data_IF_652441559522
#
_entry.id   IF_652441559522
#
_cell.length_a   1.000
_cell.length_b   1.000
_cell.length_c   1.000
_cell.angle_alpha   90.00
_cell.angle_beta   90.00
_cell.angle_gamma   90.00
#
_symmetry.space_group_name_H-M   'P 1'
#
loop_
_entity.id
_entity.type
_entity.pdbx_description
1 polymer ?
#
# COMPACT_ATOMS: atom_id res chain seq x y z
N UNK A 1 -4.37 10.86 -11.89
CA UNK A 1 -4.94 9.68 -10.63
C UNK A 1 -6.59 10.01 -10.83
N UNK A 2 -6.31 11.61 -10.42
CA UNK A 2 -7.83 12.14 -10.87
C UNK A 2 -9.28 11.43 -12.34
N UNK A 3 -10.17 10.91 -12.36
CA UNK A 3 -10.63 10.88 -13.26
C UNK A 3 -11.98 12.02 -13.13
N UNK A 4 -12.19 12.76 -14.53
CA UNK A 4 -13.32 13.65 -14.84
C UNK A 4 -14.31 12.95 -15.10
N UNK A 5 -15.03 11.81 -14.17
CA UNK A 5 -15.68 11.13 -14.83
C UNK A 5 -16.82 11.56 -12.99
N UNK A 6 -18.01 10.58 -13.01
CA UNK A 6 -18.98 11.24 -12.35
C UNK A 6 -18.69 10.82 -10.52
N UNK A 7 -17.03 10.29 -9.62
CA UNK A 7 -16.46 9.86 -9.03
C UNK A 7 -15.39 10.82 -9.20
N UNK A 8 -14.27 11.22 -8.39
CA UNK A 8 -12.97 11.83 -7.70
C UNK A 8 -12.39 10.71 -8.52
N UNK A 9 -11.83 9.27 -8.52
CA UNK A 9 -10.99 8.54 -9.02
C UNK A 9 -12.16 7.03 -9.05
N UNK A 10 -11.19 5.97 -9.93
CA UNK A 10 -11.67 4.65 -10.02
C UNK A 10 -10.89 3.90 -9.98
N UNK A 11 -11.06 2.11 -9.62
CA UNK A 11 -9.58 1.66 -9.60
C UNK A 11 -9.17 1.59 -10.64
N UNK A 12 -10.11 1.17 -11.84
CA UNK A 12 -9.51 0.78 -13.04
C UNK A 12 -8.67 2.04 -14.40
N UNK A 13 -9.32 3.04 -14.20
CA UNK A 13 -9.02 4.36 -14.48
C UNK A 13 -7.68 5.06 -14.16
N UNK A 14 -7.52 4.80 -12.38
CA UNK A 14 -6.93 5.83 -11.77
C UNK A 14 -5.77 5.24 -10.94
N UNK A 15 -6.14 3.76 -10.46
CA UNK A 15 -5.54 3.22 -8.86
C UNK A 15 -4.85 2.07 -9.43
N UNK A 16 -4.83 1.18 -10.16
CA UNK A 16 -4.17 0.08 -10.51
C UNK A 16 -3.05 -0.03 -11.18
N UNK A 17 -3.18 0.93 -12.24
CA UNK A 17 -2.28 1.10 -13.27
C UNK A 17 -0.48 2.04 -12.58
N UNK A 18 -0.76 2.68 -11.22
CA UNK A 18 0.21 2.75 -10.32
C UNK A 18 1.42 1.41 -9.80
N UNK A 19 0.35 -0.18 -9.59
CA UNK A 19 1.69 -1.02 -9.88
C UNK A 19 2.13 -1.33 -10.61
N UNK A 20 1.71 -0.70 -11.91
CA UNK A 20 2.77 -1.35 -13.45
C UNK A 20 3.91 0.39 -13.32
N UNK A 21 3.63 1.04 -12.91
CA UNK A 21 4.43 2.71 -13.24
C UNK A 21 5.46 2.17 -12.21
N UNK A 22 5.10 2.79 -11.10
CA UNK A 22 6.16 2.89 -9.94
C UNK A 22 6.77 2.28 -9.98
N UNK A 23 7.01 0.48 -9.94
CA UNK A 23 8.36 -0.08 -10.17
C UNK A 23 9.82 0.54 -11.02
N UNK A 24 9.23 1.11 -12.35
CA UNK A 24 10.06 1.84 -13.35
C UNK A 24 11.12 2.70 -12.88
N UNK A 25 10.25 3.76 -11.72
CA UNK A 25 11.06 4.87 -10.81
C UNK A 25 11.17 5.07 -9.63
N UNK A 26 11.34 3.36 -9.19
CA UNK A 26 11.37 2.88 -7.66
C UNK A 26 13.17 3.42 -7.42
N UNK A 27 14.11 3.04 -8.28
CA UNK A 27 15.39 3.31 -8.25
C UNK A 27 16.26 4.86 -8.00
N UNK A 28 14.36 6.03 -8.66
CA UNK A 28 15.34 7.19 -8.34
C UNK A 28 14.48 7.89 -7.58
N UNK A 29 13.90 7.54 -6.75
CA UNK A 29 13.55 7.85 -5.64
C UNK A 29 14.39 7.70 -4.25
N UNK A 30 14.34 9.58 -3.22
CA UNK A 30 14.89 9.38 -1.94
C UNK A 30 15.00 10.63 -1.83
N UNK A 31 15.69 10.79 -0.88
CA UNK A 31 16.33 12.58 -0.32
C UNK A 31 16.50 12.96 -1.70
N UNK A 32 15.78 14.01 -1.82
CA UNK A 32 16.24 15.22 -3.06
C UNK A 32 15.15 14.84 -3.95
N UNK A 33 14.49 14.07 -3.93
CA UNK A 33 13.21 13.53 -5.04
C UNK A 33 12.24 12.42 -4.94
N UNK A 34 11.04 12.22 -4.15
CA UNK A 34 10.40 11.81 -4.35
C UNK A 34 9.73 11.57 -5.65
N UNK A 35 9.02 9.94 -6.23
CA UNK A 35 8.04 9.86 -7.07
C UNK A 35 6.76 10.32 -6.28
N UNK A 36 5.98 11.11 -7.59
CA UNK A 36 4.47 11.45 -7.17
C UNK A 36 3.90 10.47 -7.99
N UNK A 37 2.73 9.91 -7.03
CA UNK A 37 1.84 9.24 -7.57
C UNK A 37 0.76 9.88 -7.43
N UNK A 38 0.28 11.56 -7.83
CA UNK A 38 -0.41 11.98 -7.75
C UNK A 38 -1.08 12.08 -5.92
N UNK A 39 -2.64 13.00 -6.08
CA UNK A 39 -3.27 13.11 -4.86
C UNK A 39 -3.93 11.55 -4.23
N UNK A 40 -4.38 11.92 -3.42
CA UNK A 40 -5.19 10.19 -2.23
C UNK A 40 -6.57 10.76 -2.36
N UNK A 41 -7.52 9.92 -2.74
CA UNK A 41 -8.69 10.34 -2.89
C UNK A 41 -9.90 8.87 -2.05
N UNK A 42 -9.10 8.96 -0.78
CA UNK A 42 -9.52 7.85 -0.33
C UNK A 42 -10.53 8.14 1.51
N UNK A 43 -10.97 9.41 1.22
CA UNK A 43 -11.32 10.14 2.44
C UNK A 43 -12.95 9.97 2.69
N UNK A 44 -13.88 9.70 1.37
CA UNK A 44 -15.23 9.60 1.43
C UNK A 44 -15.01 8.66 0.15
N UNK A 45 -16.05 7.75 0.38
CA UNK A 45 -16.26 6.30 -0.32
C UNK A 45 -17.17 6.96 -1.27
N UNK A 46 -18.12 7.97 -0.46
CA UNK A 46 -19.29 8.49 -2.05
C UNK A 46 -19.06 9.53 -2.92
N UNK A 47 -17.91 9.87 -2.47
CA UNK A 47 -17.10 10.32 -3.87
C UNK A 47 -15.88 9.78 -4.65
N UNK A 48 -15.11 9.36 -4.02
CA UNK A 48 -14.05 8.39 -4.57
C UNK A 48 -14.33 7.25 -5.49
N UNK A 49 -15.49 6.63 -5.60
CA UNK A 49 -16.05 5.61 -6.15
C UNK A 49 -15.36 4.18 -5.97
N UNK A 50 -14.15 4.25 -4.28
CA UNK A 50 -14.09 2.63 -4.73
C UNK A 50 -14.32 2.30 -3.02
N UNK A 51 -14.31 1.23 -3.21
CA UNK A 51 -14.66 0.24 -1.94
C UNK A 51 -13.39 0.36 -1.08
N UNK A 52 -14.01 -0.26 0.33
CA UNK A 52 -13.38 0.08 1.43
C UNK A 52 -11.69 -0.70 1.08
N UNK A 53 -11.75 -1.68 0.53
CA UNK A 53 -10.52 -2.54 -0.02
C UNK A 53 -9.33 -1.59 -0.60
N UNK A 54 -10.07 -0.91 -1.58
CA UNK A 54 -9.40 -0.46 -2.83
C UNK A 54 -8.60 0.67 -2.21
N UNK A 55 -9.53 1.57 -1.60
CA UNK A 55 -8.96 2.81 -0.56
C UNK A 55 -7.71 2.56 0.36
N UNK A 56 -7.87 1.44 0.88
CA UNK A 56 -6.76 0.73 2.02
C UNK A 56 -5.59 0.67 1.36
N UNK A 57 -5.69 -0.11 -0.56
CA UNK A 57 -4.76 -0.52 -0.97
C UNK A 57 -4.30 0.47 -1.75
N UNK A 58 -4.86 1.68 -2.59
CA UNK A 58 -3.99 3.13 -2.37
C UNK A 58 -3.54 3.27 -1.63
N UNK A 59 -3.86 3.63 -0.26
CA UNK A 59 -2.98 4.57 1.11
C UNK A 59 -1.44 3.50 1.19
N UNK A 60 -1.93 1.67 0.99
CA UNK A 60 -0.78 1.74 1.58
C UNK A 60 0.21 1.71 -0.02
N UNK A 61 0.13 1.81 -1.16
CA UNK A 61 1.02 1.51 -2.18
C UNK A 61 1.60 3.28 -2.33
N UNK A 62 1.12 4.00 -1.67
CA UNK A 62 1.56 5.51 -1.54
C UNK A 62 2.57 5.44 -0.58
N UNK A 63 2.57 4.91 0.45
CA UNK A 63 2.76 5.10 1.89
C UNK A 63 4.35 4.13 1.42
N UNK A 64 3.89 2.62 1.10
CA UNK A 64 5.32 2.25 0.78
C UNK A 64 6.08 2.71 -0.14
N UNK A 65 5.45 3.69 -1.30
CA UNK A 65 6.23 3.94 -2.23
C UNK A 65 7.02 5.63 -1.71
N UNK A 66 6.74 6.00 -0.45
CA UNK A 66 7.09 7.79 -0.48
C UNK A 66 6.68 8.97 -0.64
N UNK A 67 5.53 8.26 -1.49
CA UNK A 67 4.83 9.38 -2.42
C UNK A 67 4.54 10.29 -1.81
N UNK A 68 4.74 11.77 -2.39
CA UNK A 68 4.19 12.92 -1.17
C UNK A 68 2.01 12.57 -1.15
N UNK A 69 2.17 12.42 0.39
CA UNK A 69 0.58 12.51 0.82
C UNK A 69 -0.15 13.42 0.84
N UNK A 70 -0.83 13.71 -0.57
CA UNK A 70 -1.55 15.12 -0.48
C UNK A 70 -2.91 14.65 -0.48
N UNK A 71 -4.07 14.95 0.12
CA UNK A 71 -5.63 14.45 -0.43
C UNK A 71 -6.04 15.57 -0.85
N UNK A 72 -6.95 14.66 -2.00
CA UNK A 72 -7.54 15.40 -2.95
C UNK A 72 -9.17 15.90 -2.47
N UNK A 73 -9.15 14.73 -1.06
CA UNK A 73 -10.80 14.78 -1.10
C UNK A 73 -11.14 16.10 -0.20
N UNK A 74 -12.27 16.59 -0.02
CA UNK A 74 -13.18 17.40 0.54
C UNK A 74 -12.83 16.98 2.38
N UNK A 75 -12.06 17.97 2.56
CA UNK A 75 -12.40 17.75 4.34
C UNK A 75 -13.00 17.70 5.26
N UNK A 76 -14.61 18.73 4.40
CA UNK A 76 -15.34 18.67 5.27
C UNK A 76 -16.43 17.46 4.98
N UNK A 77 -16.19 16.57 3.79
CA UNK A 77 -17.13 15.56 4.00
C UNK A 77 -16.88 13.68 4.21
N UNK A 78 -15.60 14.41 5.03
CA UNK A 78 -14.71 12.81 5.25
C UNK A 78 -15.69 11.66 5.83
N UNK A 79 -15.61 10.57 5.23
CA UNK A 79 -15.94 9.54 6.48
C UNK A 79 -15.35 9.42 7.34
N UNK A 80 -15.93 8.33 8.40
CA UNK A 80 -15.16 7.74 9.57
C UNK A 80 -13.88 7.11 9.06
N UNK A 81 -14.02 5.83 8.03
CA UNK A 81 -13.23 5.43 7.34
C UNK A 81 -12.05 6.02 6.87
N UNK A 82 -12.72 6.95 5.92
CA UNK A 82 -11.30 7.62 5.34
C UNK A 82 -10.58 8.70 6.53
N UNK A 83 -11.29 9.11 7.32
CA UNK A 83 -10.46 9.54 8.28
C UNK A 83 -9.22 8.50 8.94
N UNK A 84 -9.94 7.03 9.14
CA UNK A 84 -9.01 5.82 9.86
C UNK A 84 -7.55 5.87 8.46
N UNK A 85 -7.92 5.57 7.69
CA UNK A 85 -6.56 5.92 6.68
C UNK A 85 -5.63 7.36 6.45
N UNK A 86 -6.43 8.21 6.50
CA UNK A 86 -5.38 9.64 6.36
C UNK A 86 -5.13 9.72 7.73
N UNK A 87 -5.25 9.33 8.72
CA UNK A 87 -4.69 9.62 10.54
C UNK A 87 -3.95 8.16 11.21
N UNK A 88 -3.82 7.14 10.35
CA UNK A 88 -3.24 5.82 10.73
C UNK A 88 -1.57 5.97 10.59
N UNK A 89 -1.48 6.28 12.18
CA UNK A 89 0.40 7.01 12.44
C UNK A 89 1.38 5.78 12.04
N UNK A 90 0.79 4.55 11.61
CA UNK A 90 1.92 3.76 12.02
C UNK A 90 2.36 3.12 9.84
N UNK A 91 1.06 3.36 9.19
CA UNK A 91 1.43 3.57 7.88
C UNK A 91 1.72 4.65 7.56
N UNK A 92 1.29 6.06 8.22
CA UNK A 92 2.11 7.05 7.80
C UNK A 92 3.58 7.33 8.43
N UNK A 93 4.29 6.72 9.41
CA UNK A 93 5.47 6.26 9.52
C UNK A 93 6.05 5.18 9.11
N UNK A 94 5.45 4.47 7.85
CA UNK A 94 5.99 3.98 6.54
C UNK A 94 6.29 4.89 5.77
N UNK A 95 5.53 5.81 5.35
CA UNK A 95 5.91 6.72 4.10
C UNK A 95 6.85 7.95 4.90
N UNK A 96 7.21 8.28 6.28
CA UNK A 96 7.75 9.25 6.55
C UNK A 96 9.19 8.30 6.72
N UNK A 97 9.68 7.30 7.01
CA UNK A 97 11.07 6.92 7.66
C UNK A 97 11.87 7.26 6.37
N UNK A 98 13.71 6.79 6.98
CA UNK A 98 14.43 6.81 6.39
C UNK A 98 14.89 5.57 5.26
N UNK A 99 13.85 4.76 5.46
CA UNK A 99 14.50 3.21 4.21
C UNK A 99 13.68 4.39 3.02
N UNK A 100 14.46 2.86 2.18
CA UNK A 100 14.43 2.85 0.54
C UNK A 100 13.05 2.63 -0.04
N UNK A 101 12.42 3.26 -0.69
CA UNK A 101 10.78 2.96 -1.22
C UNK A 101 10.72 1.61 -1.58
N UNK A 102 9.93 0.90 -1.47
CA UNK A 102 9.96 -0.59 -1.40
C UNK A 102 9.79 -0.95 -3.10
N UNK A 103 9.91 -2.20 -3.15
CA UNK A 103 10.06 -2.97 -4.63
C UNK A 103 9.04 -3.93 -4.80
N UNK A 104 8.65 -4.43 -5.89
CA UNK A 104 7.91 -5.77 -6.01
C UNK A 104 9.12 -6.91 -6.14
N UNK A 105 8.50 -7.34 -5.04
CA UNK A 105 9.48 -8.61 -5.04
C UNK A 105 8.61 -10.07 -5.67
N UNK A 106 7.58 -9.89 -5.99
CA UNK A 106 7.06 -10.63 -7.25
C UNK A 106 6.62 -9.53 -7.87
N UNK A 107 6.85 -10.04 -9.42
CA UNK A 107 6.90 -8.79 -10.44
C UNK A 107 5.82 -9.22 -11.77
N UNK A 108 4.70 -10.40 -11.65
CA UNK A 108 3.79 -10.99 -11.97
C UNK A 108 3.01 -11.54 -11.65
N UNK A 109 1.71 -11.22 -12.13
CA UNK A 109 0.71 -11.83 -11.83
C UNK A 109 -0.43 -10.58 -10.61
N UNK A 110 -1.41 -11.02 -10.57
CA UNK A 110 -1.96 -10.47 -9.72
C UNK A 110 -2.06 -10.30 -8.04
N UNK A 111 -1.13 -11.44 -7.66
CA UNK A 111 -1.00 -11.14 -6.10
C UNK A 111 0.40 -10.39 -6.32
N UNK A 112 0.59 -10.21 -5.35
CA UNK A 112 1.74 -8.86 -5.55
C UNK A 112 2.45 -9.07 -4.26
N UNK A 113 3.92 -9.00 -3.78
CA UNK A 113 4.02 -8.48 -2.73
C UNK A 113 5.11 -7.55 -2.92
N UNK A 114 5.48 -6.50 -2.14
CA UNK A 114 6.15 -5.25 -1.74
C UNK A 114 7.02 -5.46 -1.32
N UNK A 115 8.38 -5.19 -0.75
CA UNK A 115 8.88 -4.68 0.50
C UNK A 115 10.34 -3.93 0.29
N UNK A 116 10.36 -3.18 1.45
CA UNK A 116 11.64 -2.48 1.79
C UNK A 116 12.46 -3.18 2.92
N UNK A 117 13.48 -3.07 2.95
CA UNK A 117 15.07 -3.18 4.39
C UNK A 117 14.81 -1.69 5.21
N UNK A 118 14.61 -1.63 6.57
CA UNK A 118 14.46 -0.69 7.30
C UNK A 118 15.67 -0.56 7.39
N UNK A 119 16.19 1.01 8.14
CA UNK A 119 17.63 0.46 8.80
C UNK A 119 17.55 0.07 10.47
N UNK A 120 16.63 -0.11 11.01
CA UNK A 120 16.70 -0.94 12.20
C UNK A 120 17.21 -1.90 12.26
N UNK A 121 16.85 -2.62 10.96
CA UNK A 121 16.90 -4.05 10.63
C UNK A 121 15.58 -4.70 10.34
N UNK A 122 14.67 -4.12 10.47
CA UNK A 122 13.22 -5.01 10.43
C UNK A 122 13.13 -4.67 9.03
N UNK A 123 11.71 -5.01 8.01
CA UNK A 123 11.20 -5.19 7.35
C UNK A 123 9.83 -4.77 6.76
N UNK A 124 9.88 -3.64 5.92
CA UNK A 124 8.05 -2.78 5.98
C UNK A 124 7.77 -4.17 4.55
N UNK A 125 6.39 -4.59 4.37
CA UNK A 125 6.31 -5.59 3.46
C UNK A 125 4.54 -5.44 2.72
N UNK A 126 4.14 -5.12 2.03
CA UNK A 126 2.72 -4.90 1.72
C UNK A 126 2.51 -6.14 0.69
N UNK A 127 1.09 -6.57 1.43
CA UNK A 127 0.28 -7.56 0.41
C UNK A 127 -0.45 -6.84 -0.64
N UNK A 128 -0.93 -7.35 -2.11
CA UNK A 128 -1.73 -6.63 -2.33
C UNK A 128 -2.52 -7.87 -3.50
N UNK A 129 -3.37 -7.86 -3.58
CA UNK A 129 -4.22 -8.74 -4.65
C UNK A 129 -5.31 -8.00 -5.20
N UNK A 130 -4.88 -8.02 -6.37
CA UNK A 130 -5.05 -7.12 -7.63
C UNK A 130 -5.97 -7.15 -7.93
N UNK A 131 -6.47 -8.85 -8.30
CA UNK A 131 -7.70 -9.41 -8.69
C UNK A 131 -9.20 -9.28 -8.21
N UNK A 132 -10.25 -9.29 -9.34
CA UNK A 132 -11.55 -9.10 -9.04
C UNK A 132 -12.20 -10.52 -8.42
N UNK A 133 -11.58 -10.85 -7.47
CA UNK A 133 -12.22 -12.06 -6.23
C UNK A 133 -10.79 -12.02 -5.47
N UNK A 134 -11.53 -12.88 -4.33
CA UNK A 134 -10.77 -13.11 -3.29
C UNK A 134 -9.57 -13.99 -3.39
N UNK A 135 -8.09 -13.69 -2.72
CA UNK A 135 -7.19 -14.52 -3.25
C UNK A 135 -6.10 -14.65 -1.96
N UNK A 136 -5.13 -15.45 -1.55
CA UNK A 136 -4.17 -15.54 -0.71
C UNK A 136 -2.76 -15.19 -1.55
N UNK A 137 -2.43 -13.80 -0.90
CA UNK A 137 -1.28 -13.40 -0.68
C UNK A 137 -0.01 -13.90 0.18
N UNK A 138 1.17 -14.64 -0.22
CA UNK A 138 1.85 -14.90 0.52
C UNK A 138 3.56 -14.39 0.37
N UNK A 139 3.93 -13.53 1.35
CA UNK A 139 5.40 -13.34 1.26
C UNK A 139 6.57 -14.35 1.40
N UNK A 140 7.09 -14.68 1.01
CA UNK A 140 8.24 -15.59 0.86
C UNK A 140 9.53 -14.85 1.76
N UNK A 141 9.98 -14.61 2.95
CA UNK A 141 11.12 -13.83 3.23
C UNK A 141 12.43 -14.01 2.45
N UNK A 142 12.28 -15.57 2.07
CA UNK A 142 13.57 -15.30 0.90
C UNK A 142 13.65 -14.56 -0.02
N UNK A 143 12.17 -13.80 -0.55
CA UNK A 143 12.36 -13.04 -1.40
C UNK A 143 12.58 -11.64 -1.08
N UNK A 144 12.70 -11.46 0.07
CA UNK A 144 12.52 -9.82 0.76
C UNK A 144 14.39 -9.93 1.45
N UNK A 145 14.94 -11.44 0.85
CA UNK A 145 16.74 -11.33 1.29
C UNK A 145 16.47 -11.99 2.75
N UNK A 146 16.06 -12.76 3.49
CA UNK A 146 16.12 -13.32 4.88
C UNK A 146 15.41 -14.67 4.53
N UNK A 147 15.69 -15.40 6.14
CA UNK A 147 15.16 -17.06 6.23
C UNK A 147 15.26 -16.74 7.70
N UNK A 148 14.21 -17.87 8.70
CA UNK A 148 14.26 -18.12 9.77
C UNK A 148 12.84 -18.11 10.39
N UNK A 149 12.82 -16.86 11.69
CA UNK A 149 11.65 -16.48 12.53
C UNK A 149 11.44 -15.06 12.58
N UNK A 150 10.45 -14.72 12.11
CA UNK A 150 10.07 -13.02 12.33
C UNK A 150 8.90 -12.71 13.25
N UNK A 151 8.54 -11.78 13.99
CA UNK A 151 7.49 -11.20 14.73
C UNK A 151 7.01 -10.03 13.35
N UNK A 152 5.42 -10.46 13.47
CA UNK A 152 4.61 -9.93 12.61
C UNK A 152 3.58 -8.91 13.05
N UNK A 153 3.97 -7.76 12.59
CA UNK A 153 3.09 -6.47 13.02
C UNK A 153 1.85 -6.25 12.05
N UNK A 154 0.50 -6.57 11.81
CA UNK A 154 -0.45 -5.71 11.16
C UNK A 154 -0.22 -3.62 11.14
N UNK A 155 -0.11 -3.06 10.23
CA UNK A 155 0.04 -1.59 10.80
C UNK A 155 -1.31 -1.00 10.65
N UNK A 156 -2.33 -1.73 9.65
CA UNK A 156 -3.57 -1.02 9.51
C UNK A 156 -4.55 -1.37 10.73
N UNK A 157 -4.41 -2.48 11.46
CA UNK A 157 -5.51 -2.98 12.53
C UNK A 157 -4.34 -2.91 13.93
N UNK A 158 -2.93 -2.30 13.62
CA UNK A 158 -2.07 -2.22 14.82
C UNK A 158 -1.63 -3.64 15.65
N UNK A 159 -1.85 -4.49 15.00
CA UNK A 159 -2.37 -5.67 15.73
C UNK A 159 -0.81 -6.42 16.04
N UNK A 160 0.14 -7.24 16.50
CA UNK A 160 0.89 -8.26 16.23
C UNK A 160 -0.04 -9.58 16.03
N UNK A 161 0.63 -9.76 14.88
CA UNK A 161 0.21 -11.55 14.29
C UNK A 161 0.89 -12.75 15.19
N UNK A 162 1.66 -12.52 15.85
CA UNK A 162 2.69 -13.42 16.19
C UNK A 162 3.90 -13.59 14.99
N UNK A 163 4.86 -14.66 15.80
CA UNK A 163 6.04 -14.91 14.89
C UNK A 163 5.98 -16.13 14.01
N UNK A 164 6.12 -16.03 12.84
CA UNK A 164 5.78 -17.01 11.71
C UNK A 164 7.37 -17.08 11.23
N UNK A 165 7.12 -18.52 10.51
CA UNK A 165 8.64 -18.97 9.92
C UNK A 165 8.70 -19.24 8.51
N UNK A 166 9.70 -18.61 8.08
CA UNK A 166 10.05 -18.27 6.20
C UNK A 166 8.84 -17.46 5.29
N UNK A 167 7.80 -17.65 5.73
CA UNK A 167 6.71 -16.77 5.07
C UNK A 167 5.34 -15.95 5.99
N UNK A 168 4.76 -15.23 5.61
CA UNK A 168 3.59 -14.96 5.74
C UNK A 168 2.22 -15.28 4.83
N UNK A 169 1.37 -16.22 5.04
CA UNK A 169 -0.22 -15.98 3.78
C UNK A 169 -1.40 -15.49 4.72
N UNK A 170 -1.98 -14.52 3.47
CA UNK A 170 -3.13 -13.75 4.21
C UNK A 170 -4.15 -13.60 3.44
N UNK A 171 -5.27 -13.94 3.17
CA UNK A 171 -6.39 -13.88 2.44
C UNK A 171 -6.71 -12.33 2.78
N UNK A 172 -6.83 -11.88 1.14
CA UNK A 172 -7.36 -10.68 0.82
C UNK A 172 -8.18 -10.86 0.23
N UNK A 173 -9.49 -9.65 0.17
CA UNK A 173 -10.97 -9.51 -0.95
C UNK A 173 -10.26 -9.51 -1.81
N UNK A 174 -11.25 -9.35 -3.03
CA UNK A 174 -10.55 -8.70 -4.30
C UNK A 174 -10.10 -7.17 -3.99
N UNK A 175 -9.06 -6.40 -4.62
CA UNK A 175 -8.76 -5.41 -4.67
C UNK A 175 -8.01 -4.89 -3.09
N UNK A 176 -7.91 -5.97 -2.36
CA UNK A 176 -7.49 -5.98 -0.69
C UNK A 176 -5.51 -6.07 -0.86
N UNK A 177 -5.65 -4.86 0.36
CA UNK A 177 -4.03 -5.14 0.61
C UNK A 177 -4.19 -5.29 2.32
N UNK A 178 -2.22 -5.81 2.93
CA UNK A 178 -2.33 -5.90 3.96
C UNK A 178 -0.66 -5.24 4.29
#
# INVERSE_FOLDING_TARGET
>A
VECYCNTLVTWENSVNDRWDDAPAWSRKAGPGGWNDLDGIDVGNGEMDGLTKAERQSYMTLWAINKSPLFTGDDLTKLDSYGVSLLTNKEVIAVDQNDSPVARPVTTVGDQQVWGTKNADGSYTVALFNLADSPASVTAQWASLGFTGNASVRDLWNKANLGTYKNKITEALPAHGSR
#
